data_IF_386502722812
#
_entry.id   IF_386502722812
#
_cell.length_a   1.000
_cell.length_b   1.000
_cell.length_c   1.000
_cell.angle_alpha   90.00
_cell.angle_beta   90.00
_cell.angle_gamma   90.00
#
_symmetry.space_group_name_H-M   'P 1'
#
loop_
_entity.id
_entity.type
_entity.pdbx_description
1 polymer ?
#
# COMPACT_ATOMS: atom_id res chain seq x y z
N UNK A 1 12.87 -10.67 5.53
CA UNK A 1 12.29 -11.03 6.89
C UNK A 1 11.02 -10.82 7.15
N UNK A 2 10.22 -11.24 7.76
CA UNK A 2 8.88 -11.87 7.73
C UNK A 2 8.35 -10.10 8.20
N UNK A 3 7.66 -9.95 7.04
CA UNK A 3 6.40 -8.51 7.37
C UNK A 3 5.39 -8.84 7.23
N UNK A 4 4.01 -8.47 8.09
CA UNK A 4 2.77 -8.37 8.46
C UNK A 4 2.09 -6.96 7.84
N UNK A 5 0.61 -7.89 7.50
CA UNK A 5 0.04 -7.11 7.26
C UNK A 5 -1.52 -7.44 7.67
N UNK A 6 -2.90 -6.86 8.02
CA UNK A 6 -4.29 -7.18 8.11
C UNK A 6 -4.34 -8.24 6.57
N UNK A 7 -5.27 -9.09 6.59
CA UNK A 7 -5.80 -10.01 5.36
C UNK A 7 -6.84 -9.13 4.23
N UNK A 8 -7.55 -9.36 3.55
CA UNK A 8 -7.88 -9.00 2.55
C UNK A 8 -7.55 -7.42 2.18
N UNK A 9 -6.08 -7.81 1.80
CA UNK A 9 -5.35 -6.55 1.55
C UNK A 9 -5.93 -5.85 -0.09
N UNK A 10 -5.81 -4.12 0.48
CA UNK A 10 -6.05 -3.14 -0.21
C UNK A 10 -4.79 -2.65 -0.96
N UNK A 11 -5.17 -1.59 -2.28
CA UNK A 11 -4.60 -1.04 -2.77
C UNK A 11 -3.21 -0.13 -2.66
N UNK A 12 -3.60 0.49 -1.16
CA UNK A 12 -2.54 1.05 -0.32
C UNK A 12 -0.97 0.35 -0.12
N UNK A 13 -2.10 -1.02 0.51
CA UNK A 13 -0.97 -2.47 0.86
C UNK A 13 -0.42 -3.02 0.23
N UNK A 14 -1.01 -2.98 -1.05
CA UNK A 14 -0.61 -3.65 -2.19
C UNK A 14 0.75 -3.41 -3.01
N UNK A 15 0.82 -2.01 -3.31
CA UNK A 15 2.01 -0.68 -3.27
C UNK A 15 2.66 -0.62 -2.10
N UNK A 16 2.58 -1.11 -1.49
CA UNK A 16 3.31 -0.87 0.11
C UNK A 16 4.18 -2.10 -0.12
N UNK A 17 3.80 -3.73 0.05
CA UNK A 17 4.55 -4.68 -0.40
C UNK A 17 5.21 -4.43 -1.63
N UNK A 18 5.18 -3.89 -2.98
CA UNK A 18 5.78 -3.79 -3.25
C UNK A 18 6.96 -3.06 -2.93
N UNK A 19 6.93 -1.57 -2.55
CA UNK A 19 7.41 -0.57 -2.52
C UNK A 19 8.96 -1.61 -1.30
N UNK A 20 8.64 -2.17 -0.38
CA UNK A 20 9.40 -3.10 0.59
C UNK A 20 10.31 -3.91 -0.19
N UNK A 21 9.51 -4.92 -1.30
CA UNK A 21 10.50 -5.66 -2.28
C UNK A 21 11.55 -5.35 -2.63
N UNK A 22 10.85 -3.72 -3.52
CA UNK A 22 12.29 -3.27 -4.21
C UNK A 22 13.11 -2.62 -3.62
N UNK A 23 12.94 -1.66 -2.63
CA UNK A 23 13.99 -0.43 -2.24
C UNK A 23 14.05 -0.79 -0.45
N UNK A 24 13.42 -2.08 0.13
CA UNK A 24 13.54 -1.94 1.67
C UNK A 24 14.36 -3.07 2.05
N UNK A 25 13.44 -4.28 1.45
CA UNK A 25 13.75 -5.66 1.79
C UNK A 25 13.35 -6.66 0.59
N UNK A 26 14.43 -7.13 -0.50
CA UNK A 26 13.91 -7.94 -1.85
C UNK A 26 14.01 -9.24 -1.08
N UNK A 27 14.22 -9.75 0.18
CA UNK A 27 14.00 -11.16 0.64
C UNK A 27 12.37 -10.89 1.78
N UNK A 28 11.88 -9.80 1.64
CA UNK A 28 10.75 -9.87 2.56
C UNK A 28 9.68 -10.75 2.06
N UNK A 29 9.25 -11.84 3.14
CA UNK A 29 7.80 -12.20 3.24
C UNK A 29 7.20 -11.71 3.85
N UNK A 30 5.44 -11.92 2.99
CA UNK A 30 4.39 -11.49 3.51
C UNK A 30 3.67 -12.14 4.29
N UNK A 31 3.06 -11.86 5.80
CA UNK A 31 2.18 -12.70 6.14
C UNK A 31 1.17 -11.64 6.41
N UNK A 32 -0.52 -12.64 6.63
CA UNK A 32 -1.64 -11.73 6.53
C UNK A 32 -2.51 -12.15 7.63
N UNK A 33 -2.44 -10.78 8.64
CA UNK A 33 -3.25 -11.49 9.91
C UNK A 33 -4.77 -11.11 9.99
N UNK A 34 -4.99 -12.30 10.89
CA UNK A 34 -6.72 -12.45 10.46
C UNK A 34 -7.11 -10.89 11.44
N UNK A 35 -8.79 -10.39 11.44
CA UNK A 35 -8.96 -9.48 12.95
C UNK A 35 -8.81 -10.21 14.21
N UNK A 36 -7.85 -9.19 15.17
CA UNK A 36 -7.66 -9.44 15.97
C UNK A 36 -6.28 -10.17 16.65
N UNK A 37 -5.88 -10.42 15.48
CA UNK A 37 -4.57 -11.41 15.45
C UNK A 37 -3.06 -10.32 15.76
N UNK A 38 -2.15 -10.57 16.29
CA UNK A 38 -0.77 -9.63 16.60
C UNK A 38 0.01 -9.88 15.88
N UNK A 39 0.70 -9.26 15.48
CA UNK A 39 2.31 -9.88 14.76
C UNK A 39 3.13 -10.45 15.87
N UNK A 40 3.84 -11.49 15.51
CA UNK A 40 5.12 -12.24 16.55
C UNK A 40 5.76 -11.54 16.65
N UNK A 41 6.92 -12.06 17.55
CA UNK A 41 8.06 -11.87 17.69
C UNK A 41 8.98 -11.63 16.40
N UNK A 42 9.97 -10.52 15.86
CA UNK A 42 10.77 -10.77 14.95
C UNK A 42 9.65 -10.20 13.42
N UNK A 43 8.62 -10.24 13.71
CA UNK A 43 7.79 -9.52 11.92
C UNK A 43 7.60 -8.28 12.69
N UNK A 44 7.91 -7.86 10.99
CA UNK A 44 7.64 -6.01 11.11
C UNK A 44 6.05 -5.80 10.45
N UNK A 45 5.13 -5.57 11.19
CA UNK A 45 3.84 -4.79 10.91
C UNK A 45 4.36 -3.25 9.84
N UNK A 46 3.25 -3.54 9.06
CA UNK A 46 2.95 -2.23 8.35
C UNK A 46 1.33 -2.20 7.77
N UNK A 47 0.66 -1.10 7.56
CA UNK A 47 -0.45 -0.85 6.91
C UNK A 47 -1.54 -1.12 8.52
N UNK A 48 -1.06 -1.75 9.44
CA UNK A 48 -1.87 -1.88 10.80
C UNK A 48 -2.25 -0.66 11.75
N UNK A 49 -3.20 -0.50 11.85
CA UNK A 49 -3.18 0.49 13.45
C UNK A 49 -2.29 0.62 14.67
N UNK A 50 -2.11 1.50 15.06
CA UNK A 50 -0.67 1.85 16.16
C UNK A 50 0.69 1.20 15.76
N UNK A 51 0.88 1.03 14.21
CA UNK A 51 2.00 0.80 14.12
C UNK A 51 3.03 1.62 13.66
N UNK A 52 4.32 1.89 13.53
CA UNK A 52 5.42 2.82 12.95
C UNK A 52 4.95 3.05 11.76
N UNK A 53 4.53 1.98 10.57
CA UNK A 53 3.99 2.13 9.14
C UNK A 53 2.43 2.03 8.96
N UNK A 54 2.24 2.87 9.56
CA UNK A 54 0.72 2.96 9.41
C UNK A 54 0.16 3.68 9.18
N UNK A 55 -0.88 3.44 8.16
CA UNK A 55 -1.33 4.60 7.56
C UNK A 55 -2.33 5.38 8.59
N UNK A 56 -2.29 7.00 8.35
CA UNK A 56 -2.76 8.00 9.41
C UNK A 56 -4.66 8.29 9.10
N UNK A 57 -5.10 8.81 10.30
CA UNK A 57 -6.02 9.21 10.48
C UNK A 57 -6.09 10.77 9.82
N UNK A 58 -4.97 11.27 9.78
CA UNK A 58 -5.08 12.52 9.08
C UNK A 58 -4.93 12.68 7.64
N UNK A 59 -5.08 11.55 6.81
CA UNK A 59 -4.99 11.58 5.22
C UNK A 59 -3.41 11.20 4.67
N UNK A 60 -2.87 9.96 4.90
CA UNK A 60 -1.54 9.54 4.81
C UNK A 60 -1.50 8.20 4.69
N UNK A 61 -1.21 7.82 3.14
CA UNK A 61 -0.91 6.71 3.14
C UNK A 61 0.31 5.36 3.89
N UNK A 62 0.19 4.39 3.92
CA UNK A 62 1.03 3.32 4.15
C UNK A 62 2.19 3.33 3.29
N UNK A 63 2.17 3.54 1.81
CA UNK A 63 3.27 3.81 1.10
C UNK A 63 3.99 5.21 1.42
N UNK A 64 3.41 6.50 1.89
CA UNK A 64 3.49 8.24 2.35
C UNK A 64 4.73 7.26 3.49
N UNK A 65 4.19 6.55 4.22
CA UNK A 65 5.10 6.30 5.88
C UNK A 65 6.63 5.53 5.42
N UNK A 66 6.18 4.17 4.43
CA UNK A 66 7.34 3.70 4.02
C UNK A 66 8.43 4.74 3.61
N UNK A 67 7.91 5.88 2.76
CA UNK A 67 8.94 7.02 1.79
C UNK A 67 9.72 7.65 3.05
N UNK A 68 9.23 7.91 4.04
CA UNK A 68 9.47 8.75 4.88
C UNK A 68 10.33 8.06 6.19
N UNK A 69 9.56 6.96 6.67
CA UNK A 69 10.52 5.93 7.53
C UNK A 69 12.13 5.56 6.73
N UNK A 70 12.45 5.16 5.66
CA UNK A 70 13.41 4.43 4.90
C UNK A 70 14.11 5.90 4.13
N UNK A 71 13.35 6.98 4.08
CA UNK A 71 14.71 8.08 3.68
C UNK A 71 14.54 7.91 1.79
N UNK A 72 12.97 7.48 1.20
CA UNK A 72 12.92 7.19 0.40
C UNK A 72 12.50 8.32 -1.13
N UNK A 73 12.32 9.48 0.30
CA UNK A 73 11.00 10.82 -0.51
C UNK A 73 12.36 11.55 -1.63
N UNK A 74 13.75 11.68 -1.23
CA UNK A 74 14.50 12.20 -2.04
C UNK A 74 14.33 11.68 -3.75
N UNK A 75 13.53 10.55 -4.33
CA UNK A 75 13.69 9.82 -5.32
C UNK A 75 12.20 10.76 -6.06
N UNK A 76 12.61 11.35 -7.08
CA UNK A 76 11.58 12.31 -7.56
C UNK A 76 10.36 11.19 -7.97
N UNK A 77 10.43 9.65 -8.71
CA UNK A 77 9.85 9.10 -9.15
C UNK A 77 9.12 8.57 -7.92
N UNK A 78 9.53 7.89 -7.07
CA UNK A 78 8.87 7.69 -5.67
C UNK A 78 8.09 8.44 -4.94
N UNK A 79 8.55 9.62 -5.42
CA UNK A 79 7.23 10.87 -4.39
C UNK A 79 6.15 10.81 -5.43
N UNK A 80 6.36 10.87 -6.39
CA UNK A 80 5.20 10.35 -7.48
C UNK A 80 4.52 9.51 -7.44
N UNK A 81 5.10 8.39 -6.94
CA UNK A 81 4.17 7.15 -6.79
C UNK A 81 3.38 7.48 -5.41
N UNK A 82 3.99 8.01 -4.45
CA UNK A 82 3.37 8.18 -3.49
C UNK A 82 2.25 8.75 -3.73
N UNK A 83 2.38 10.34 -4.27
CA UNK A 83 1.50 10.90 -4.81
C UNK A 83 -0.10 10.47 -5.37
N UNK A 84 0.52 9.46 -6.42
CA UNK A 84 -0.52 8.69 -7.16
C UNK A 84 -1.08 7.66 -6.37
N UNK A 85 -0.57 6.91 -5.49
CA UNK A 85 -1.18 6.22 -4.55
C UNK A 85 -2.23 6.85 -3.55
N UNK A 86 -1.77 8.27 -2.52
CA UNK A 86 -2.58 9.07 -2.03
C UNK A 86 -3.75 9.20 -2.52
N UNK A 87 -3.73 9.82 -4.20
CA UNK A 87 -5.00 10.44 -4.49
C UNK A 87 -5.66 9.05 -4.77
N UNK A 88 -5.07 7.90 -5.49
CA UNK A 88 -6.22 6.77 -5.66
C UNK A 88 -7.26 6.26 -4.25
N UNK A 89 -5.97 6.49 -2.47
CA UNK A 89 -6.55 6.08 -1.51
C UNK A 89 -8.13 7.27 -1.42
N UNK A 90 -7.61 8.47 -1.73
CA UNK A 90 -8.42 9.74 -1.27
C UNK A 90 -10.08 9.43 -2.20
N UNK A 91 -9.67 8.83 -3.50
CA UNK A 91 -10.54 8.67 -4.14
C UNK A 91 -11.38 7.46 -4.18
N UNK A 92 -10.88 6.26 -3.71
CA UNK A 92 -11.65 5.27 -3.07
C UNK A 92 -12.66 5.14 -1.30
N UNK A 93 -11.74 6.45 -0.30
CA UNK A 93 -12.44 6.45 0.53
C UNK A 93 -13.45 8.04 0.42
N UNK A 94 -13.83 8.32 -0.90
CA UNK A 94 -14.57 9.55 -1.39
C UNK A 94 -14.25 10.49 -0.45
N UNK A 95 -13.12 11.07 -0.59
CA UNK A 95 -12.62 12.26 0.02
C UNK A 95 -12.33 13.15 -0.87
N UNK A 96 -11.82 12.71 -1.98
CA UNK A 96 -11.94 13.76 -3.27
C UNK A 96 -13.08 14.04 -3.83
N UNK A 97 -14.18 13.45 -3.37
CA UNK A 97 -15.52 13.53 -3.73
C UNK A 97 -16.15 15.15 -2.89
N UNK A 98 -15.87 14.63 -1.57
CA UNK A 98 -15.91 16.17 -0.10
C UNK A 98 -15.31 16.91 -0.25
N UNK A 99 -13.77 17.46 -0.95
CA UNK A 99 -13.25 18.05 -1.25
C UNK A 99 -13.70 19.11 -2.74
N UNK A 100 -14.19 18.95 -3.79
CA UNK A 100 -14.60 19.14 -4.45
C UNK A 100 -13.49 19.30 -5.85
N UNK A 101 -12.10 18.63 -5.41
CA UNK A 101 -11.04 18.61 -6.04
C UNK A 101 -10.94 17.33 -6.77
N UNK A 102 -11.28 17.42 -8.03
CA UNK A 102 -11.28 15.94 -8.94
C UNK A 102 -10.08 15.71 -9.38
N UNK A 103 -9.56 15.04 -8.46
CA UNK A 103 -7.89 14.44 -9.26
C UNK A 103 -7.96 13.28 -10.59
N UNK A 104 -7.65 14.20 -11.58
CA UNK A 104 -8.37 13.12 -13.05
C UNK A 104 -6.69 13.05 -13.18
N UNK A 105 -5.60 12.69 -12.54
CA UNK A 105 -4.21 12.33 -13.36
C UNK A 105 -4.73 10.74 -14.10
N UNK A 106 -4.78 10.35 -15.31
CA UNK A 106 -5.20 9.08 -16.08
C UNK A 106 -4.25 7.60 -15.32
N UNK A 107 -2.64 8.12 -15.13
CA UNK A 107 -2.56 6.99 -14.37
C UNK A 107 -3.12 7.01 -12.69
N UNK A 108 -3.39 7.52 -12.44
CA UNK A 108 -4.00 7.26 -10.35
C UNK A 108 -5.35 6.29 -10.82
N UNK A 109 -6.00 6.77 -11.41
CA UNK A 109 -7.23 5.75 -12.09
C UNK A 109 -7.26 4.34 -12.68
N UNK A 110 -5.64 4.26 -13.44
CA UNK A 110 -5.50 3.57 -14.07
C UNK A 110 -4.87 2.38 -13.57
N UNK A 111 -3.83 3.07 -12.57
CA UNK A 111 -3.34 2.23 -11.44
C UNK A 111 -3.78 1.29 -10.11
N UNK A 112 -4.62 2.45 -10.04
CA UNK A 112 -5.80 1.78 -9.02
C UNK A 112 -6.95 0.82 -9.68
N UNK A 113 -7.37 0.83 -10.81
CA UNK A 113 -8.53 -0.19 -11.29
C UNK A 113 -7.62 -1.59 -11.83
N UNK A 114 -6.36 -1.37 -12.56
CA UNK A 114 -5.47 -2.38 -12.96
C UNK A 114 -5.03 -2.96 -11.26
N UNK A 115 -5.20 -2.72 -10.39
CA UNK A 115 -4.76 -2.99 -9.26
C UNK A 115 -6.27 -3.79 -8.68
N UNK A 116 -7.33 -3.39 -8.72
CA UNK A 116 -7.98 -4.07 -7.89
C UNK A 116 -8.50 -5.43 -8.97
N UNK A 117 -8.56 -4.84 -10.41
CA UNK A 117 -8.87 -6.12 -11.02
C UNK A 117 -7.90 -7.24 -11.22
N UNK A 118 -6.76 -7.12 -10.64
CA UNK A 118 -6.28 -8.16 -10.19
C UNK A 118 -6.45 -8.73 -8.75
N UNK A 119 -6.59 -7.92 -7.80
CA UNK A 119 -7.30 -8.39 -6.74
C UNK A 119 -8.53 -9.29 -6.90
N UNK A 120 -9.18 -8.45 -7.62
CA UNK A 120 -10.75 -9.68 -8.08
C UNK A 120 -10.35 -10.90 -8.76
N UNK A 121 -9.58 -11.17 -9.01
CA UNK A 121 -8.77 -12.42 -9.95
C UNK A 121 -7.90 -13.32 -9.05
N UNK A 122 -7.62 -12.79 -7.39
CA UNK A 122 -6.95 -13.39 -6.45
C UNK A 122 -8.05 -14.29 -5.53
N UNK A 123 -6.88 -15.87 -5.58
CA UNK A 123 -7.81 -16.29 -4.37
C UNK A 123 -7.28 -16.52 -3.34
N UNK A 124 -5.94 -15.68 -3.06
CA UNK A 124 -5.99 -15.22 -1.93
C UNK A 124 -5.13 -13.73 -1.45
N UNK A 125 -4.66 -13.17 -0.69
CA UNK A 125 -3.77 -12.03 -0.20
C UNK A 125 -2.28 -11.97 -0.67
N UNK A 126 -2.07 -13.41 -1.00
CA UNK A 126 -0.57 -13.75 -1.73
C UNK A 126 -0.29 -13.98 -3.04
N UNK A 127 -1.65 -14.46 -3.73
CA UNK A 127 -1.83 -14.57 -5.08
C UNK A 127 -2.38 -13.46 -5.61
N UNK A 128 -2.90 -12.13 -4.60
CA UNK A 128 -3.04 -10.73 -4.97
C UNK A 128 -1.83 -10.00 -5.30
N UNK A 129 -0.94 -10.08 -4.23
CA UNK A 129 0.37 -9.68 -4.01
C UNK A 129 1.52 -9.90 -5.65
N UNK A 130 1.57 -11.60 -5.79
CA UNK A 130 2.13 -11.93 -6.75
C UNK A 130 1.79 -11.23 -7.70
N UNK A 131 0.34 -11.08 -8.20
CA UNK A 131 -0.31 -10.83 -9.57
C UNK A 131 -0.20 -9.27 -9.65
N UNK A 132 0.09 -8.67 -8.49
CA UNK A 132 0.14 -7.04 -8.60
C UNK A 132 1.26 -6.76 -8.52
N UNK A 133 2.60 -7.34 -8.28
CA UNK A 133 3.35 -6.61 -7.85
C UNK A 133 4.35 -5.96 -9.51
N UNK A 134 4.37 -6.93 -10.25
CA UNK A 134 4.66 -6.30 -11.91
C UNK A 134 3.84 -5.38 -12.41
N UNK A 135 3.21 -5.03 -11.69
CA UNK A 135 2.46 -3.30 -12.17
C UNK A 135 3.29 -2.43 -12.35
N UNK A 136 4.57 -2.08 -11.16
CA UNK A 136 5.42 -1.01 -10.76
C UNK A 136 6.42 -1.04 -10.85
#
# INVERSE_FOLDING_TARGET
MIWATSETIHFDRVVSAWLILRFVDEDAEFVFLKAGEEPGEGVNPFGLRGVTLAANDEGGTTVSRILENYGLRSDPALELMGRIVQEGVDHVLGITRKSGAMSRHPAVLGTLWITEGAMLMARSDAECLKRSIPLY
#
